data_IF_324215997581
#
_entry.id   IF_324215997581
#
_cell.length_a   1.000
_cell.length_b   1.000
_cell.length_c   1.000
_cell.angle_alpha   90.00
_cell.angle_beta   90.00
_cell.angle_gamma   90.00
#
_symmetry.space_group_name_H-M   'P 1'
#
loop_
_entity.id
_entity.type
_entity.pdbx_description
1 polymer ?
#
# COMPACT_ATOMS: atom_id res chain seq x y z
N UNK A 1 10.54 6.70 -3.60
CA UNK A 1 9.80 6.58 -1.88
C UNK A 1 11.01 6.80 -0.75
N UNK A 2 10.50 8.02 -0.18
CA UNK A 2 11.87 7.72 0.48
C UNK A 2 10.98 8.61 2.24
N UNK A 3 12.19 8.28 3.08
CA UNK A 3 11.84 8.96 4.72
C UNK A 3 12.60 9.49 4.82
N UNK A 4 11.60 10.79 5.32
CA UNK A 4 12.57 12.20 5.50
C UNK A 4 11.51 12.51 6.70
N UNK A 5 12.21 13.61 7.30
CA UNK A 5 12.06 14.70 8.60
C UNK A 5 11.07 15.61 7.54
N UNK A 6 9.79 15.80 8.28
CA UNK A 6 9.36 17.01 8.11
C UNK A 6 9.95 18.51 7.98
N UNK A 7 10.61 18.78 8.93
CA UNK A 7 11.52 19.62 8.80
C UNK A 7 12.74 20.06 6.96
N UNK A 8 12.69 18.38 6.56
CA UNK A 8 13.51 18.37 5.10
C UNK A 8 12.59 18.81 3.91
N UNK A 9 11.10 19.18 4.40
CA UNK A 9 9.80 18.87 3.43
C UNK A 9 9.42 20.35 3.63
N UNK A 10 9.72 20.62 2.11
CA UNK A 10 8.93 22.15 1.56
C UNK A 10 7.77 22.38 1.71
N UNK A 11 7.48 23.13 2.52
CA UNK A 11 6.14 23.48 2.88
C UNK A 11 5.35 24.55 1.93
N UNK A 12 6.36 25.06 1.33
CA UNK A 12 5.83 26.16 0.44
C UNK A 12 5.51 25.33 -1.05
N UNK A 13 5.39 24.15 -1.00
CA UNK A 13 5.16 23.38 -2.43
C UNK A 13 3.90 23.52 -2.55
N UNK A 14 3.42 24.11 -3.70
CA UNK A 14 2.16 23.97 -4.11
C UNK A 14 1.11 22.75 -3.57
N UNK A 15 1.84 21.65 -3.39
CA UNK A 15 1.33 20.31 -3.56
C UNK A 15 0.50 20.57 -1.81
N UNK A 16 1.41 21.11 -1.19
CA UNK A 16 0.46 21.64 0.48
C UNK A 16 -1.07 22.62 0.01
N UNK A 17 -1.01 23.51 -0.89
CA UNK A 17 -2.11 24.34 -1.02
C UNK A 17 -3.43 23.93 -0.48
N UNK A 18 -3.77 22.52 -0.94
CA UNK A 18 -5.32 22.25 -0.60
C UNK A 18 -5.16 21.35 0.92
N UNK A 19 -4.26 21.08 1.46
CA UNK A 19 -4.63 20.80 2.68
C UNK A 19 -3.89 22.04 3.57
N UNK A 20 -3.66 23.16 3.36
CA UNK A 20 -3.55 24.49 3.88
C UNK A 20 -4.80 25.06 4.09
N UNK A 21 -5.66 24.79 2.41
CA UNK A 21 -6.83 25.51 2.32
C UNK A 21 -8.11 24.75 3.49
N UNK A 22 -7.99 23.32 3.31
CA UNK A 22 -9.03 22.30 4.16
C UNK A 22 -8.86 22.48 5.88
N UNK A 23 -7.33 22.83 5.83
CA UNK A 23 -7.41 22.54 7.38
C UNK A 23 -6.92 23.81 8.00
N UNK A 24 -7.59 24.56 8.71
CA UNK A 24 -6.71 25.75 9.44
C UNK A 24 -6.04 25.68 10.41
N UNK A 25 -4.62 26.25 10.60
CA UNK A 25 -3.58 25.82 11.30
C UNK A 25 -2.88 24.52 10.73
N UNK A 26 -2.75 24.35 9.51
CA UNK A 26 -2.36 23.06 9.43
C UNK A 26 -0.28 23.26 9.00
N UNK A 27 -0.46 24.77 9.00
CA UNK A 27 1.26 25.29 8.58
C UNK A 27 2.10 24.56 10.37
N UNK A 28 1.08 25.71 11.72
CA UNK A 28 1.70 25.17 12.43
C UNK A 28 1.62 23.96 12.95
N UNK A 29 1.12 23.28 12.81
CA UNK A 29 0.70 21.54 12.91
C UNK A 29 1.55 21.03 11.92
N UNK A 30 2.42 21.30 11.03
CA UNK A 30 3.34 20.85 10.48
C UNK A 30 4.28 21.56 11.29
N UNK A 31 4.92 22.39 11.75
CA UNK A 31 5.71 22.96 11.94
C UNK A 31 6.09 22.14 13.57
N UNK A 32 5.25 21.76 14.38
CA UNK A 32 5.08 21.10 15.88
C UNK A 32 5.77 19.91 15.37
N UNK A 33 5.33 19.04 14.08
CA UNK A 33 6.25 17.80 13.79
C UNK A 33 7.56 17.69 12.82
N UNK A 34 8.36 19.02 13.34
CA UNK A 34 9.71 18.91 12.39
C UNK A 34 10.25 17.88 12.63
N UNK A 35 10.55 17.08 13.64
CA UNK A 35 11.45 15.45 13.96
C UNK A 35 10.54 14.98 13.91
N UNK A 36 9.43 14.59 13.32
CA UNK A 36 8.74 13.33 13.02
C UNK A 36 9.12 12.94 11.13
N UNK A 37 8.90 11.78 11.19
CA UNK A 37 9.39 10.93 9.89
C UNK A 37 7.65 11.31 8.87
N UNK A 38 8.10 11.29 8.03
CA UNK A 38 7.06 10.59 6.57
C UNK A 38 7.55 10.61 5.94
N UNK A 39 6.69 9.78 4.58
CA UNK A 39 7.14 9.49 3.64
C UNK A 39 6.79 9.90 2.36
N UNK A 40 7.64 10.34 1.90
CA UNK A 40 7.77 11.25 0.37
C UNK A 40 7.65 10.28 -1.14
N UNK A 41 7.30 11.04 -1.72
CA UNK A 41 7.55 10.71 -2.90
C UNK A 41 7.38 11.98 -4.15
N UNK A 42 8.34 12.36 -4.89
CA UNK A 42 8.39 12.92 -5.94
C UNK A 42 8.70 12.79 -7.79
N UNK A 43 8.17 13.68 -8.07
CA UNK A 43 7.81 13.52 -9.75
C UNK A 43 9.70 14.00 -10.38
N UNK A 44 9.30 13.48 -10.97
CA UNK A 44 10.92 13.49 -12.13
C UNK A 44 11.62 15.20 -12.18
N UNK A 45 10.93 16.40 -11.79
CA UNK A 45 11.08 17.60 -12.01
C UNK A 45 11.45 17.86 -10.15
N UNK A 46 11.53 17.06 -9.19
CA UNK A 46 11.76 17.15 -7.98
C UNK A 46 10.46 17.78 -7.50
N UNK A 47 9.31 18.14 -7.57
CA UNK A 47 8.14 18.20 -6.91
C UNK A 47 7.63 17.17 -6.42
N UNK A 48 7.20 17.88 -5.20
CA UNK A 48 5.88 16.26 -4.41
C UNK A 48 4.81 15.63 -5.24
N UNK A 49 4.71 14.29 -5.44
CA UNK A 49 3.94 13.52 -5.47
C UNK A 49 2.78 13.09 -4.73
N UNK A 50 3.54 12.87 -3.58
CA UNK A 50 3.09 12.22 -2.38
C UNK A 50 3.35 12.37 -1.38
N UNK A 51 2.67 12.06 -0.30
CA UNK A 51 3.16 12.59 1.26
C UNK A 51 2.27 11.60 2.14
N UNK A 52 3.11 11.19 3.36
CA UNK A 52 2.10 10.33 4.16
C UNK A 52 2.95 10.05 5.27
N UNK A 53 2.12 10.86 6.65
CA UNK A 53 2.30 10.82 7.56
C UNK A 53 1.55 9.48 8.84
N UNK A 54 2.49 8.67 9.67
CA UNK A 54 1.84 7.57 10.45
C UNK A 54 2.07 7.95 11.90
N UNK A 55 1.60 7.52 12.52
CA UNK A 55 1.42 7.68 13.62
C UNK A 55 1.04 6.06 14.55
N UNK A 56 1.79 6.30 16.08
CA UNK A 56 1.05 5.04 16.58
C UNK A 56 0.12 5.12 17.98
N UNK A 57 -1.00 5.11 17.96
CA UNK A 57 -1.57 5.73 18.99
C UNK A 57 -2.02 4.33 19.66
N UNK A 58 -1.98 4.59 21.38
CA UNK A 58 -2.55 3.47 22.14
C UNK A 58 -3.96 4.06 22.94
N UNK A 59 -3.89 5.13 22.99
CA UNK A 59 -4.79 5.77 23.90
C UNK A 59 -6.37 5.88 23.06
N UNK A 60 -7.26 5.75 23.82
CA UNK A 60 -8.93 5.92 23.70
C UNK A 60 -9.09 7.35 22.76
N UNK A 61 -9.83 7.13 21.68
CA UNK A 61 -10.18 8.19 20.85
C UNK A 61 -11.35 9.05 20.97
N UNK A 62 -11.18 10.19 22.23
CA UNK A 62 -12.53 10.67 22.71
C UNK A 62 -13.37 11.81 21.91
N UNK A 63 -12.34 12.17 20.82
CA UNK A 63 -12.76 13.52 20.03
C UNK A 63 -13.36 13.23 18.67
N UNK A 64 -13.96 11.85 18.69
CA UNK A 64 -14.23 11.47 17.70
C UNK A 64 -16.31 10.76 18.04
N UNK A 65 -17.02 10.88 17.33
CA UNK A 65 -18.50 10.18 17.68
C UNK A 65 -18.78 9.04 16.90
N UNK A 66 -19.32 7.86 16.98
CA UNK A 66 -19.19 6.96 18.43
C UNK A 66 -17.67 7.32 18.87
N UNK A 67 -17.16 7.56 20.22
CA UNK A 67 -15.86 7.70 20.86
C UNK A 67 -15.18 6.10 20.51
N UNK A 68 -13.98 5.69 20.43
CA UNK A 68 -13.47 4.47 20.61
C UNK A 68 -12.79 4.20 22.16
N UNK A 69 -12.94 2.95 22.37
CA UNK A 69 -11.44 2.58 23.62
C UNK A 69 -10.36 2.15 23.44
N UNK A 70 -9.13 2.15 24.29
CA UNK A 70 -8.15 2.17 24.03
C UNK A 70 -8.35 0.57 23.27
N UNK A 71 -6.86 1.17 22.48
CA UNK A 71 -6.69 -0.07 21.58
C UNK A 71 -5.39 0.05 21.10
N UNK A 72 -4.32 -0.25 20.36
CA UNK A 72 -3.37 0.16 19.70
C UNK A 72 -3.30 0.47 18.28
N UNK A 73 -3.54 1.17 17.69
CA UNK A 73 -3.64 2.40 16.37
C UNK A 73 -2.96 2.38 15.59
N UNK A 74 -2.99 2.21 14.47
CA UNK A 74 -2.06 3.06 13.57
C UNK A 74 -3.27 4.22 12.35
N UNK A 75 -2.43 5.41 13.28
CA UNK A 75 -3.28 6.53 12.59
C UNK A 75 -2.50 6.61 11.14
N UNK A 76 -3.60 6.88 10.41
CA UNK A 76 -3.56 8.07 8.91
C UNK A 76 -3.26 9.36 9.08
N UNK A 77 -1.90 10.20 9.48
CA UNK A 77 -2.28 11.57 9.84
C UNK A 77 -2.10 12.23 8.99
N UNK A 78 -1.88 12.51 7.95
CA UNK A 78 -1.59 12.93 6.79
C UNK A 78 -1.43 12.22 5.57
N UNK A 79 -2.58 11.67 4.78
CA UNK A 79 -2.18 11.19 3.13
C UNK A 79 -3.24 11.81 2.33
N UNK A 80 -2.12 12.04 1.25
CA UNK A 80 -2.42 13.18 0.08
C UNK A 80 -1.13 12.54 -0.93
N UNK A 81 -1.80 12.32 -2.44
CA UNK A 81 -1.47 11.71 -3.88
C UNK A 81 -2.10 12.58 -4.58
N UNK A 82 -0.75 13.43 -5.59
CA UNK A 82 -1.73 14.08 -6.33
C UNK A 82 -1.06 13.36 -7.85
N UNK A 83 -1.61 11.92 -7.62
CA UNK A 83 -1.36 11.11 -9.06
C UNK A 83 -2.60 10.39 -9.41
N UNK A 84 -2.89 10.94 -11.09
CA UNK A 84 -4.11 10.58 -11.16
C UNK A 84 -3.83 9.43 -12.29
N UNK A 85 -5.07 8.81 -12.11
CA UNK A 85 -4.57 6.99 -13.09
C UNK A 85 -3.54 6.00 -13.14
N UNK A 86 -2.67 6.49 -11.77
CA UNK A 86 -1.49 5.99 -11.55
C UNK A 86 -2.05 4.91 -10.29
N UNK A 87 -1.03 3.39 -9.97
CA UNK A 87 -0.99 2.87 -8.60
C UNK A 87 -0.07 3.46 -7.78
N UNK A 88 0.04 4.30 -7.50
CA UNK A 88 0.55 5.17 -6.71
C UNK A 88 0.18 4.80 -5.18
N UNK A 89 -1.31 5.37 -5.00
CA UNK A 89 -2.39 4.85 -4.54
C UNK A 89 -2.36 3.26 -3.37
N UNK A 90 -2.34 2.68 -4.39
CA UNK A 90 -2.44 1.41 -3.93
C UNK A 90 -1.33 1.01 -2.93
N UNK A 91 0.09 1.23 -3.54
CA UNK A 91 1.60 1.84 -3.22
C UNK A 91 1.15 1.93 -1.88
N UNK A 92 1.17 3.05 -1.31
CA UNK A 92 1.06 3.82 -0.60
C UNK A 92 0.17 2.92 0.95
N UNK A 93 -0.91 2.05 0.39
CA UNK A 93 -1.91 1.36 1.19
C UNK A 93 -1.26 0.07 1.18
N UNK A 94 -0.77 -0.27 0.17
CA UNK A 94 0.32 -1.53 1.27
C UNK A 94 1.23 -1.49 1.37
N UNK A 95 1.91 0.37 1.88
CA UNK A 95 2.91 0.38 2.61
C UNK A 95 2.33 0.77 4.42
N UNK A 96 1.27 1.28 4.56
CA UNK A 96 0.27 1.87 5.85
C UNK A 96 0.34 0.23 5.88
N UNK A 97 -0.29 -0.76 5.33
CA UNK A 97 -0.48 -2.38 6.00
C UNK A 97 0.59 -3.07 6.22
N UNK A 98 1.95 -3.17 5.39
CA UNK A 98 3.16 -3.74 6.12
C UNK A 98 3.53 -2.66 7.26
N UNK A 99 3.56 -1.61 7.17
CA UNK A 99 3.57 -0.63 8.70
C UNK A 99 2.75 -1.23 10.13
N UNK A 100 1.29 -1.04 9.76
CA UNK A 100 0.64 -1.66 10.56
C UNK A 100 0.61 -3.27 11.24
N UNK A 101 1.18 -4.15 10.30
CA UNK A 101 1.65 -5.72 10.65
C UNK A 101 2.99 -5.70 11.69
N UNK A 102 4.09 -4.61 11.24
CA UNK A 102 5.40 -4.81 11.69
C UNK A 102 5.21 -3.92 13.02
N UNK A 103 4.13 -3.37 13.33
CA UNK A 103 3.65 -2.32 14.78
C UNK A 103 3.05 -3.28 15.40
N UNK A 104 1.99 -4.70 15.25
CA UNK A 104 1.26 -5.72 15.23
C UNK A 104 0.17 -4.52 15.81
N UNK A 105 -0.53 -3.50 15.86
CA UNK A 105 -1.69 -2.67 15.90
C UNK A 105 -2.79 -3.63 15.41
N UNK A 106 -3.79 -3.00 16.09
CA UNK A 106 -5.23 -3.77 16.15
C UNK A 106 -6.41 -2.97 15.18
N UNK A 107 -6.21 -1.93 14.50
CA UNK A 107 -6.85 -1.79 13.92
C UNK A 107 -5.71 0.31 13.25
N UNK A 108 -6.38 0.43 11.76
CA UNK A 108 -5.85 1.36 11.42
C UNK A 108 -6.91 2.47 11.38
N UNK A 109 -6.40 4.10 11.30
CA UNK A 109 -7.80 4.59 10.97
C UNK A 109 -6.94 6.22 10.54
N UNK A 110 -7.75 6.75 9.84
CA UNK A 110 -7.91 7.86 8.72
C UNK A 110 -8.93 8.77 9.04
N UNK A 111 -8.81 9.79 9.49
CA UNK A 111 -9.92 10.97 9.47
C UNK A 111 -9.48 11.73 7.89
N UNK A 112 -10.94 12.15 7.73
CA UNK A 112 -10.64 12.83 6.15
C UNK A 112 -12.56 12.95 5.76
N UNK A 113 -12.09 14.21 4.78
CA UNK A 113 -13.08 14.85 4.20
C UNK A 113 -13.68 14.12 3.14
N UNK A 114 -15.18 13.69 3.43
CA UNK A 114 -15.92 12.83 2.05
C UNK A 114 -16.00 13.37 0.55
N UNK A 115 -15.56 14.66 0.23
CA UNK A 115 -15.25 15.18 -0.39
C UNK A 115 -13.83 14.69 -1.54
N UNK A 116 -13.23 13.93 -0.72
CA UNK A 116 -11.76 13.16 -1.31
C UNK A 116 -12.27 11.60 -1.43
N UNK A 117 -13.37 12.11 -2.71
CA UNK A 117 -13.98 10.45 -3.18
C UNK A 117 -13.14 9.84 -3.69
N UNK A 118 -12.00 9.88 -4.31
CA UNK A 118 -11.00 8.87 -4.94
C UNK A 118 -10.52 8.44 -3.84
N UNK A 119 -9.53 9.07 -2.76
CA UNK A 119 -8.81 8.12 -1.34
C UNK A 119 -10.23 7.44 -0.76
N UNK A 120 -11.15 7.97 -0.70
CA UNK A 120 -12.21 7.25 0.05
C UNK A 120 -12.61 6.08 -0.22
N UNK A 121 -12.93 5.93 -1.54
CA UNK A 121 -13.44 4.59 -2.78
C UNK A 121 -12.02 3.83 -2.45
N UNK A 122 -10.74 4.55 -2.34
CA UNK A 122 -9.63 3.26 -2.47
C UNK A 122 -9.19 2.78 -1.29
N UNK A 123 -9.80 3.54 -0.11
CA UNK A 123 -9.64 2.98 1.68
C UNK A 123 -10.84 2.02 1.48
N UNK A 124 -11.97 2.53 1.35
CA UNK A 124 -13.40 1.27 1.11
C UNK A 124 -12.87 0.33 0.22
N UNK A 125 -12.31 -0.02 -0.61
CA UNK A 125 -11.45 -1.01 -1.17
C UNK A 125 -10.47 -2.05 -0.50
N UNK A 126 -10.11 -1.46 0.27
CA UNK A 126 -9.23 -2.55 1.08
C UNK A 126 -9.43 -2.43 2.31
N UNK A 127 -10.95 -2.34 2.67
CA UNK A 127 -11.81 -3.10 3.81
C UNK A 127 -11.75 -1.37 4.93
N UNK A 128 -11.38 -0.75 4.66
CA UNK A 128 -11.80 0.55 5.93
C UNK A 128 -12.93 0.90 5.50
N UNK A 129 -14.01 0.95 6.85
CA UNK A 129 -15.14 1.48 7.13
C UNK A 129 -15.98 2.66 7.88
N UNK A 130 -16.30 3.38 8.02
CA UNK A 130 -16.93 4.78 8.54
C UNK A 130 -17.47 4.14 9.62
N UNK A 131 -16.66 4.57 10.93
CA UNK A 131 -17.49 3.96 12.00
C UNK A 131 -17.66 5.14 12.69
N UNK A 132 -16.83 6.44 12.52
CA UNK A 132 -17.31 7.85 13.65
C UNK A 132 -17.31 8.82 12.57
N UNK A 133 -17.05 9.94 12.69
CA UNK A 133 -17.54 11.23 12.80
C UNK A 133 -16.76 12.11 13.84
N UNK A 134 -15.55 13.05 13.48
CA UNK A 134 -14.77 14.12 13.87
C UNK A 134 -15.34 15.34 13.72
N UNK A 135 -15.32 16.67 14.33
CA UNK A 135 -15.04 17.99 13.99
C UNK A 135 -16.66 18.70 14.36
N UNK A 136 -16.83 19.76 13.91
CA UNK A 136 -18.08 20.12 13.79
C UNK A 136 -19.32 19.72 13.26
N UNK A 137 -20.90 19.89 13.44
CA UNK A 137 -21.55 19.50 12.51
C UNK A 137 -21.76 19.71 11.36
N UNK A 138 -20.96 21.06 10.75
CA UNK A 138 -21.27 21.77 9.60
C UNK A 138 -20.48 21.40 8.52
N UNK A 139 -19.43 20.91 8.74
CA UNK A 139 -17.95 20.10 7.79
C UNK A 139 -17.32 18.50 8.67
N UNK A 140 -18.11 17.98 8.92
CA UNK A 140 -17.14 17.35 9.62
C UNK A 140 -16.71 16.30 8.89
N UNK A 141 -15.29 15.57 9.57
CA UNK A 141 -14.36 14.67 8.96
C UNK A 141 -15.15 13.12 9.39
N UNK A 142 -15.19 12.19 8.26
CA UNK A 142 -15.40 10.89 8.32
C UNK A 142 -14.17 10.14 9.44
N UNK A 143 -14.31 9.21 10.04
CA UNK A 143 -13.31 8.40 10.52
C UNK A 143 -13.24 7.20 10.12
N UNK A 144 -12.94 7.02 9.45
CA UNK A 144 -12.42 5.26 8.56
C UNK A 144 -11.59 4.43 9.43
N UNK A 145 -11.88 3.24 9.66
CA UNK A 145 -11.39 2.25 10.21
C UNK A 145 -11.16 1.07 9.55
N UNK A 146 -9.97 0.47 9.51
CA UNK A 146 -9.64 -1.16 9.03
C UNK A 146 -9.34 -1.97 10.58
N UNK A 147 -9.95 -2.65 11.23
CA UNK A 147 -9.80 -3.84 11.43
C UNK A 147 -8.79 -4.91 10.89
N UNK A 148 -7.50 -4.73 11.84
CA UNK A 148 -6.48 -6.27 11.40
C UNK A 148 -6.55 -7.28 12.10
N UNK A 149 -8.05 -7.67 12.12
CA UNK A 149 -8.38 -8.77 13.44
C UNK A 149 -9.97 -9.71 12.45
N UNK A 150 -9.92 -8.82 11.34
CA UNK A 150 -10.98 -9.48 10.99
C UNK A 150 -10.97 -9.66 9.68
N UNK A 151 -12.05 -10.90 8.61
CA UNK A 151 -11.50 -11.77 7.80
C UNK A 151 -13.20 -11.35 7.46
N UNK A 152 -13.14 -11.19 6.26
CA UNK A 152 -14.25 -10.84 5.44
C UNK A 152 -14.82 -11.59 4.56
N UNK A 153 -13.61 -12.66 3.90
CA UNK A 153 -13.84 -13.43 2.71
C UNK A 153 -13.53 -12.46 1.21
N UNK A 154 -13.05 -11.62 1.37
CA UNK A 154 -13.18 -10.39 0.17
C UNK A 154 -11.61 -10.33 0.22
N UNK A 155 -11.29 -10.32 -0.94
CA UNK A 155 -9.11 -10.74 -1.26
C UNK A 155 -8.72 -9.41 -1.04
N UNK A 156 -9.73 -8.07 -1.41
CA UNK A 156 -8.96 -6.68 -1.28
C UNK A 156 -9.15 -6.43 0.05
N UNK A 157 -10.12 -6.54 0.52
CA UNK A 157 -10.79 -6.15 2.18
C UNK A 157 -9.67 -6.70 3.07
N UNK A 158 -9.64 -8.20 2.80
CA UNK A 158 -8.74 -8.80 4.03
C UNK A 158 -7.21 -8.00 3.64
N UNK A 159 -6.85 -7.81 2.78
CA UNK A 159 -5.38 -7.81 2.44
C UNK A 159 -4.89 -7.19 3.66
N UNK A 160 -4.34 -6.84 3.93
CA UNK A 160 -2.68 -8.27 4.22
C UNK A 160 -2.66 -9.38 4.51
N UNK A 161 -3.99 -10.07 5.27
CA UNK A 161 -4.08 -11.05 5.50
C UNK A 161 -4.07 -12.37 4.23
N UNK A 162 -4.17 -13.58 4.53
CA UNK A 162 -4.31 -14.50 3.50
C UNK A 162 -5.34 -16.08 3.86
N UNK A 163 -6.58 -16.30 4.00
CA UNK A 163 -6.91 -17.28 4.04
C UNK A 163 -5.99 -18.65 3.73
N UNK A 164 -5.34 -19.33 4.00
CA UNK A 164 -4.62 -20.70 3.49
C UNK A 164 -5.74 -22.04 3.56
N UNK A 165 -6.70 -22.14 4.84
CA UNK A 165 -7.23 -23.38 4.84
C UNK A 165 -8.24 -23.46 3.12
N UNK A 166 -8.18 -24.70 2.95
CA UNK A 166 -9.02 -24.69 1.75
C UNK A 166 -8.85 -24.57 0.39
N UNK A 167 -7.63 -23.93 0.53
CA UNK A 167 -6.84 -23.46 -0.54
C UNK A 167 -5.63 -24.26 -1.06
N UNK A 168 -5.73 -24.28 -2.99
CA UNK A 168 -4.55 -24.95 -3.07
C UNK A 168 -3.37 -23.98 -3.22
N UNK A 169 -2.16 -24.54 -3.45
CA UNK A 169 -1.39 -23.82 -3.30
C UNK A 169 0.04 -24.22 -4.18
N UNK A 170 0.57 -23.59 -4.90
CA UNK A 170 0.83 -23.35 -6.36
C UNK A 170 2.42 -22.90 -5.75
N UNK A 171 3.72 -23.43 -6.53
CA UNK A 171 5.12 -22.46 -6.98
C UNK A 171 5.04 -21.93 -7.81
N UNK A 172 5.21 -21.00 -8.24
CA UNK A 172 5.67 -19.80 -9.26
C UNK A 172 6.98 -19.94 -9.14
N UNK A 173 7.71 -20.32 -9.68
CA UNK A 173 9.07 -19.84 -10.22
C UNK A 173 9.32 -18.97 -11.60
N UNK A 174 9.82 -17.67 -10.71
CA UNK A 174 10.15 -16.55 -11.80
C UNK A 174 11.91 -16.20 -11.98
N UNK A 175 12.19 -16.54 -12.62
CA UNK A 175 13.92 -15.91 -13.15
C UNK A 175 13.95 -14.28 -12.56
N UNK A 176 15.35 -14.03 -12.32
CA UNK A 176 15.50 -13.20 -11.61
C UNK A 176 15.14 -11.73 -12.01
N UNK A 177 15.37 -11.73 -13.24
CA UNK A 177 15.27 -10.52 -14.35
C UNK A 177 13.64 -9.84 -14.26
N UNK A 178 12.92 -11.13 -14.22
CA UNK A 178 11.26 -10.65 -14.12
C UNK A 178 11.04 -10.22 -12.71
N UNK A 179 11.57 -11.20 -12.01
CA UNK A 179 11.56 -11.07 -10.95
C UNK A 179 11.08 -9.78 -9.93
N UNK A 180 12.43 -9.02 -10.60
CA UNK A 180 12.91 -8.03 -10.01
C UNK A 180 11.71 -6.94 -10.08
N UNK A 181 11.36 -7.03 -11.39
CA UNK A 181 10.54 -5.96 -12.08
C UNK A 181 9.20 -5.88 -11.70
N UNK A 182 8.65 -7.20 -10.94
CA UNK A 182 7.09 -7.75 -11.11
C UNK A 182 7.66 -6.90 -9.25
N UNK A 183 8.56 -7.47 -8.55
CA UNK A 183 8.66 -7.51 -6.93
C UNK A 183 10.11 -6.56 -6.63
N UNK A 184 9.63 -5.11 -6.95
CA UNK A 184 10.91 -4.72 -6.77
C UNK A 184 11.27 -4.08 -5.32
N UNK A 185 10.50 -4.24 -4.07
CA UNK A 185 10.75 -4.25 -3.11
C UNK A 185 10.93 -5.62 -2.37
N UNK A 186 11.28 -6.75 -3.14
CA UNK A 186 11.62 -8.21 -2.60
C UNK A 186 13.26 -8.62 -2.99
N UNK A 187 13.88 -7.74 -3.50
CA UNK A 187 15.42 -7.72 -3.98
C UNK A 187 16.33 -8.50 -2.71
N UNK A 188 17.16 -9.10 -3.95
CA UNK A 188 18.22 -9.57 -2.67
C UNK A 188 19.12 -8.36 -2.61
N UNK A 189 19.66 -8.11 -1.62
CA UNK A 189 21.01 -7.22 -0.79
C UNK A 189 22.00 -7.26 -2.35
N UNK A 190 22.57 -8.48 -2.81
CA UNK A 190 23.33 -8.30 -4.18
C UNK A 190 22.96 -7.60 -4.98
N UNK A 191 21.28 -6.95 -5.18
CA UNK A 191 20.59 -6.75 -6.51
C UNK A 191 20.77 -5.02 -5.80
N UNK A 192 21.13 -4.69 -5.15
CA UNK A 192 20.25 -3.02 -4.77
C UNK A 192 21.32 -2.65 -5.41
N UNK A 193 22.59 -2.18 -5.71
CA UNK A 193 23.42 -1.78 -6.94
C UNK A 193 22.95 -1.56 -7.95
N UNK A 194 21.96 -2.58 -8.41
CA UNK A 194 21.50 -2.37 -9.87
C UNK A 194 20.06 -1.72 -9.60
N UNK A 195 18.91 -1.65 -8.79
CA UNK A 195 18.04 -1.52 -8.60
C UNK A 195 17.20 -0.62 -9.43
N UNK A 196 18.17 1.17 -9.49
CA UNK A 196 17.96 1.88 -10.68
C UNK A 196 17.90 1.48 -12.05
N UNK A 197 18.95 0.42 -12.27
CA UNK A 197 19.00 0.09 -14.01
C UNK A 197 17.60 -0.64 -14.32
N UNK A 198 17.26 -1.57 -13.30
CA UNK A 198 16.72 -2.55 -13.32
C UNK A 198 14.89 -2.22 -13.27
N UNK A 199 14.33 -0.59 -12.58
CA UNK A 199 13.18 -0.76 -12.31
C UNK A 199 12.85 0.50 -13.14
N UNK A 200 12.60 0.92 -14.30
CA UNK A 200 12.62 2.06 -15.02
C UNK A 200 11.12 3.12 -14.24
N UNK A 201 9.85 2.34 -14.14
CA UNK A 201 9.31 2.52 -13.75
C UNK A 201 8.37 1.71 -12.44
N UNK A 202 8.41 2.34 -11.16
CA UNK A 202 8.37 1.96 -9.68
C UNK A 202 6.54 2.13 -9.56
N UNK A 203 6.15 3.16 -10.50
CA UNK A 203 4.92 3.14 -9.68
C UNK A 203 3.87 2.05 -10.43
N UNK A 204 3.46 1.20 -11.08
CA UNK A 204 2.66 0.42 -11.67
C UNK A 204 3.32 -0.61 -10.93
N UNK A 205 4.94 -1.13 -10.74
CA UNK A 205 5.20 -2.17 -10.33
C UNK A 205 4.99 -2.99 -8.93
N UNK A 206 4.85 -1.80 -7.84
CA UNK A 206 4.53 -1.74 -6.93
C UNK A 206 2.89 -1.67 -6.51
N UNK A 207 2.29 -1.99 -7.08
CA UNK A 207 0.96 -2.15 -7.15
C UNK A 207 0.06 -3.61 -5.46
N UNK A 208 -0.65 -3.31 -5.18
CA UNK A 208 -1.07 -4.68 -4.42
C UNK A 208 -1.32 -5.61 -5.61
N UNK A 209 -2.00 -5.42 -6.47
CA UNK A 209 -2.05 -6.21 -7.40
C UNK A 209 -0.83 -6.33 -8.22
N UNK A 210 -0.78 -7.55 -9.45
CA UNK A 210 0.51 -8.10 -9.55
C UNK A 210 -0.36 -8.68 -11.21
N UNK A 211 0.55 -8.45 -12.28
CA UNK A 211 -0.64 -9.20 -13.31
C UNK A 211 1.44 -9.80 -13.86
N UNK A 212 1.11 -11.27 -14.49
CA UNK A 212 2.02 -12.13 -14.48
C UNK A 212 1.38 -13.19 -16.03
N UNK A 213 2.13 -12.83 -16.89
CA UNK A 213 2.10 -13.54 -18.31
C UNK A 213 2.48 -14.52 -18.28
N UNK A 214 2.71 -15.52 -18.76
CA UNK A 214 3.11 -17.13 -18.75
C UNK A 214 2.25 -17.64 -19.91
N UNK A 215 3.28 -19.04 -20.20
CA UNK A 215 2.98 -20.16 -21.29
C UNK A 215 2.82 -21.35 -20.37
N UNK A 216 2.47 -20.91 -19.09
CA UNK A 216 2.61 -22.65 -17.95
C UNK A 216 1.14 -23.29 -18.37
N UNK A 217 0.97 -24.27 -18.59
CA UNK A 217 -0.28 -25.08 -18.62
C UNK A 217 -0.58 -25.13 -17.59
N UNK A 218 -0.21 -25.11 -16.39
CA UNK A 218 -0.64 -25.65 -14.99
C UNK A 218 -1.37 -24.53 -14.41
N UNK A 219 -0.96 -23.25 -15.26
CA UNK A 219 -1.55 -22.00 -14.66
C UNK A 219 -3.10 -22.09 -15.25
N UNK A 220 -3.48 -22.51 -15.84
CA UNK A 220 -4.68 -22.70 -15.91
C UNK A 220 -5.83 -23.42 -15.38
N UNK A 221 -5.25 -23.97 -14.20
CA UNK A 221 -5.94 -24.98 -12.98
C UNK A 221 -6.06 -23.84 -12.02
N UNK A 222 -6.12 -23.11 -11.53
CA UNK A 222 -5.68 -21.95 -10.71
C UNK A 222 -6.72 -21.61 -10.77
N UNK A 223 -7.72 -21.09 -9.62
CA UNK A 223 -8.96 -21.04 -9.22
C UNK A 223 -9.03 -19.31 -8.61
N UNK A 224 -9.58 -18.38 -8.40
CA UNK A 224 -9.49 -17.39 -8.03
C UNK A 224 -9.66 -17.32 -6.19
N UNK A 225 -8.91 -17.03 -5.60
CA UNK A 225 -8.40 -17.20 -4.30
C UNK A 225 -7.87 -18.39 -3.74
N UNK A 226 -6.96 -19.79 -4.78
CA UNK A 226 -5.90 -20.25 -4.85
C UNK A 226 -4.13 -19.41 -4.24
N UNK A 227 -3.64 -20.08 -3.64
CA UNK A 227 -2.13 -19.26 -3.36
C UNK A 227 -1.36 -19.85 -4.17
N UNK A 228 -0.51 -18.18 -4.50
CA UNK A 228 0.78 -18.44 -5.13
C UNK A 228 2.34 -18.13 -4.48
N UNK A 229 2.96 -18.95 -4.52
CA UNK A 229 4.27 -18.37 -3.57
C UNK A 229 5.15 -18.07 -4.57
N UNK A 230 5.46 -17.06 -4.70
CA UNK A 230 6.45 -16.71 -5.79
C UNK A 230 7.75 -16.56 -5.21
N UNK A 231 8.55 -17.92 -6.28
CA UNK A 231 10.07 -18.64 -6.05
C UNK A 231 10.67 -17.72 -7.31
N UNK A 232 12.00 -17.16 -6.70
CA UNK A 232 12.80 -16.11 -7.39
C UNK A 232 13.73 -17.52 -7.67
N UNK A 233 14.41 -17.55 -8.83
CA UNK A 233 15.40 -18.73 -9.18
C UNK A 233 16.63 -18.47 -8.96
N UNK A 234 17.72 -18.84 -9.09
CA UNK A 234 18.99 -18.87 -9.19
C UNK A 234 19.12 -17.80 -10.37
N UNK A 235 20.36 -16.58 -10.18
CA UNK A 235 20.91 -16.31 -11.45
C UNK A 235 22.11 -16.64 -11.77
N UNK A 236 22.52 -18.11 -11.96
CA UNK A 236 23.50 -18.75 -11.83
C UNK A 236 24.68 -17.99 -12.02
N UNK A 237 24.83 -17.17 -10.99
CA UNK A 237 26.56 -16.28 -10.21
C UNK A 237 26.83 -17.13 -9.17
N UNK A 238 26.22 -18.15 -8.89
CA UNK A 238 26.59 -19.24 -7.75
C UNK A 238 25.55 -20.04 -7.12
N UNK A 239 26.48 -20.82 -6.40
CA UNK A 239 25.23 -22.00 -5.69
C UNK A 239 23.76 -21.59 -5.71
N UNK A 240 22.44 -22.29 -6.31
CA UNK A 240 21.11 -21.98 -6.33
C UNK A 240 20.68 -22.28 -4.77
N UNK A 241 21.06 -22.57 -3.71
CA UNK A 241 20.89 -22.97 -2.33
C UNK A 241 21.00 -21.53 -1.95
N UNK A 242 21.69 -20.16 -2.30
CA UNK A 242 22.02 -19.01 -1.39
C UNK A 242 21.13 -17.96 -1.95
N UNK A 243 21.24 -18.33 -3.56
CA UNK A 243 20.67 -17.28 -4.59
C UNK A 243 19.25 -17.63 -5.27
N UNK A 244 18.31 -18.50 -4.50
CA UNK A 244 16.79 -18.68 -5.16
C UNK A 244 16.59 -18.82 -3.36
N UNK A 245 15.45 -18.13 -3.56
CA UNK A 245 13.97 -18.02 -2.74
C UNK A 245 12.78 -17.38 -2.56
N UNK A 246 11.90 -17.76 -1.92
CA UNK A 246 10.65 -17.56 -1.65
C UNK A 246 10.43 -16.38 -1.22
N UNK A 247 9.98 -15.37 -2.12
CA UNK A 247 9.82 -13.71 -1.72
C UNK A 247 8.47 -13.44 -1.51
N UNK A 248 7.36 -13.65 -1.76
CA UNK A 248 6.58 -13.29 -1.62
C UNK A 248 5.16 -14.29 -1.12
N UNK A 249 3.82 -14.04 -0.90
CA UNK A 249 2.77 -14.89 -1.35
C UNK A 249 1.77 -14.16 -1.85
N UNK A 250 1.25 -14.83 -2.88
CA UNK A 250 0.08 -13.78 -3.43
C UNK A 250 -1.47 -14.90 -3.80
N UNK A 251 -2.35 -14.26 -3.73
CA UNK A 251 -3.68 -14.69 -3.65
C UNK A 251 -4.15 -14.56 -5.38
N UNK A 252 -4.41 -15.61 -5.68
CA UNK A 252 -5.26 -15.47 -7.23
C UNK A 252 -6.50 -14.68 -7.52
N UNK A 253 -6.32 -13.77 -7.99
CA UNK A 253 -7.86 -12.67 -7.93
C UNK A 253 -8.03 -13.75 -9.31
N UNK A 254 -7.63 -13.52 -10.97
CA UNK A 254 -8.11 -13.78 -11.71
C UNK A 254 -6.86 -14.62 -12.53
N UNK A 255 -7.89 -15.69 -13.57
CA UNK A 255 -6.80 -16.47 -14.16
C UNK A 255 -7.46 -15.96 -16.03
N UNK A 256 -6.99 -15.76 -16.95
CA UNK A 256 -7.01 -15.40 -18.17
C UNK A 256 -6.31 -16.21 -19.25
N UNK A 257 -6.97 -16.45 -20.17
CA UNK A 257 -6.56 -17.12 -21.19
C UNK A 257 -6.59 -16.56 -22.37
N UNK A 258 -6.27 -16.93 -23.42
CA UNK A 258 -5.95 -15.81 -24.86
C UNK A 258 -7.48 -15.57 -25.41
N UNK A 259 -8.48 -16.75 -25.25
CA UNK A 259 -9.71 -17.00 -25.63
C UNK A 259 -10.73 -16.42 -24.63
N UNK A 260 -10.20 -15.51 -23.81
CA UNK A 260 -11.46 -14.68 -22.61
C UNK A 260 -11.05 -13.36 -23.11
N UNK A 261 -10.28 -13.07 -24.37
CA UNK A 261 -9.72 -11.02 -24.69
C UNK A 261 -10.42 -11.50 -26.37
N UNK A 262 -11.33 -10.22 -26.60
CA UNK A 262 -12.17 -9.88 -27.58
C UNK A 262 -11.06 -9.69 -29.05
N UNK A 263 -10.19 -9.38 -28.59
CA UNK A 263 -8.90 -8.48 -29.74
C UNK A 263 -7.59 -8.58 -29.22
N UNK A 264 -6.56 -8.85 -29.86
CA UNK A 264 -5.25 -8.24 -29.17
C UNK A 264 -4.71 -6.81 -29.50
N UNK A 265 -5.34 -6.12 -29.53
CA UNK A 265 -5.09 -4.55 -29.12
C UNK A 265 -5.49 -3.99 -27.65
#
# INVERSE_FOLDING_TARGET
>A
MELVKFKEVNLEDPFFDSLKADYKGFEEWFGRKSDNDAYIQKKSDSSLQAFLYLKIEDEAITDVIPNFPEAKRLKVGTFKIEAHNTKLGERFVRMIMHHALYEKVEEIYVTIFEKHVGLVNLLKKYGFEKKAIKGDTDNPESVYVKSMKCYTGDICKDFPFIHTAGKNKYLLAIYPKFHTVLFPDSILNTEIRDKDSLIKDVSHTNSIHKIYLCRMEDAKQMNPGDLVVIYRTSDDRGSAMYRSVATSVCVVEEVKTPKDFKSYE
#
